data_IF_961606792004
#
_entry.id   IF_961606792004
#
_cell.length_a   1.000
_cell.length_b   1.000
_cell.length_c   1.000
_cell.angle_alpha   90.00
_cell.angle_beta   90.00
_cell.angle_gamma   90.00
#
_symmetry.space_group_name_H-M   'P 1'
#
loop_
_entity.id
_entity.type
_entity.pdbx_description
1 polymer ?
#
# COMPACT_ATOMS: atom_id res chain seq x y z
N UNK A 1 45.10 -1.17 -6.76
CA UNK A 1 43.75 -1.12 -6.26
C UNK A 1 42.96 -1.18 -6.93
N UNK A 2 41.97 -2.33 -7.29
CA UNK A 2 40.72 -2.91 -7.90
C UNK A 2 39.70 -1.60 -7.05
N UNK A 3 38.99 -0.69 -7.84
CA UNK A 3 38.04 0.11 -7.01
C UNK A 3 36.93 -0.88 -7.37
N UNK A 4 36.48 -1.68 -6.36
CA UNK A 4 35.27 -2.11 -6.43
C UNK A 4 33.85 -0.56 -6.73
N UNK A 5 33.61 -0.57 -7.54
CA UNK A 5 32.41 0.15 -7.75
C UNK A 5 31.04 -0.58 -7.67
N UNK A 6 30.59 -0.47 -6.50
CA UNK A 6 28.63 -1.03 -6.70
C UNK A 6 28.59 -0.64 -7.57
N UNK A 7 27.47 -1.34 -8.32
CA UNK A 7 26.58 -0.96 -9.55
C UNK A 7 25.44 -0.35 -8.44
N UNK A 8 25.14 0.78 -9.31
CA UNK A 8 24.15 1.82 -8.65
C UNK A 8 22.91 1.51 -9.23
N UNK A 9 21.95 0.79 -8.81
CA UNK A 9 20.53 0.48 -9.70
C UNK A 9 20.35 1.62 -10.44
N UNK A 10 20.08 1.74 -11.71
CA UNK A 10 19.33 2.59 -12.51
C UNK A 10 18.19 2.60 -11.94
N UNK A 11 17.50 3.98 -11.90
CA UNK A 11 16.36 4.55 -11.95
C UNK A 11 15.00 3.80 -13.52
N UNK A 12 14.09 3.35 -12.60
CA UNK A 12 12.70 3.01 -13.70
C UNK A 12 12.44 3.88 -14.69
N UNK A 13 12.14 3.80 -16.16
CA UNK A 13 11.78 4.52 -16.64
C UNK A 13 9.69 4.62 -16.79
N UNK A 14 9.74 5.94 -17.73
CA UNK A 14 8.59 6.04 -17.72
C UNK A 14 7.66 4.80 -18.28
N UNK A 15 8.13 4.17 -19.65
CA UNK A 15 7.81 3.08 -20.27
C UNK A 15 7.59 1.83 -19.13
N UNK A 16 8.10 1.74 -18.43
CA UNK A 16 8.65 0.75 -17.33
C UNK A 16 7.26 1.01 -16.72
N UNK A 17 7.30 1.71 -16.00
CA UNK A 17 6.07 2.51 -14.79
C UNK A 17 4.84 2.54 -15.65
N UNK A 18 4.39 2.75 -16.95
CA UNK A 18 3.22 2.54 -17.09
C UNK A 18 2.65 0.93 -17.56
N UNK A 19 3.96 0.23 -17.60
CA UNK A 19 4.08 -1.11 -18.09
C UNK A 19 3.45 -2.17 -16.51
N UNK A 20 4.10 -1.42 -15.53
CA UNK A 20 3.85 -1.90 -14.15
C UNK A 20 2.34 -1.40 -14.04
N UNK A 21 1.79 -0.04 -14.13
CA UNK A 21 0.20 0.33 -13.71
C UNK A 21 -0.38 -0.50 -14.63
N UNK A 22 -0.38 -1.25 -15.81
CA UNK A 22 -1.26 -2.10 -16.71
C UNK A 22 -1.17 -3.26 -15.93
N UNK A 23 -0.08 -3.83 -15.39
CA UNK A 23 0.05 -5.30 -14.66
C UNK A 23 -0.67 -5.33 -13.43
N UNK A 24 -0.95 -4.39 -12.81
CA UNK A 24 -1.82 -3.88 -12.01
C UNK A 24 -2.61 -3.86 -11.65
N UNK A 25 -3.33 -2.78 -12.71
CA UNK A 25 -4.73 -2.97 -12.93
C UNK A 25 -5.14 -4.61 -13.48
N UNK A 26 -4.48 -5.53 -14.59
CA UNK A 26 -4.79 -6.48 -14.95
C UNK A 26 -5.12 -7.51 -13.74
N UNK A 27 -4.11 -7.92 -12.90
CA UNK A 27 -3.90 -8.62 -12.16
C UNK A 27 -4.76 -8.21 -10.53
N UNK A 28 -5.20 -6.77 -10.19
CA UNK A 28 -5.93 -6.55 -9.04
C UNK A 28 -7.30 -7.63 -8.89
N UNK A 29 -7.89 -7.74 -7.62
CA UNK A 29 -9.04 -8.35 -7.73
C UNK A 29 -10.10 -8.03 -8.04
N UNK A 30 -10.75 -6.99 -9.30
CA UNK A 30 -11.41 -6.17 -9.70
C UNK A 30 -13.13 -7.23 -9.57
N UNK A 31 -12.87 -8.38 -9.37
CA UNK A 31 -13.89 -8.98 -9.62
C UNK A 31 -15.09 -9.13 -8.18
N UNK A 32 -14.07 -9.21 -7.53
CA UNK A 32 -14.69 -8.87 -5.59
C UNK A 32 -14.41 -7.15 -4.86
N UNK A 33 -13.62 -6.93 -5.33
CA UNK A 33 -12.98 -5.47 -4.80
C UNK A 33 -13.00 -4.60 -5.47
N UNK A 34 -13.61 -4.63 -7.01
CA UNK A 34 -14.00 -3.40 -8.02
C UNK A 34 -12.75 -2.88 -8.53
N UNK A 35 -13.30 -2.05 -9.60
CA UNK A 35 -12.07 -1.81 -10.38
C UNK A 35 -11.49 -0.08 -10.24
N UNK A 36 -11.88 0.22 -9.38
CA UNK A 36 -12.05 1.96 -8.64
C UNK A 36 -10.67 1.92 -7.92
N UNK A 37 -9.99 1.03 -7.13
CA UNK A 37 -9.52 0.84 -6.11
C UNK A 37 -7.67 0.20 -6.51
N UNK A 38 -7.41 -0.07 -7.69
CA UNK A 38 -6.06 -0.81 -7.76
C UNK A 38 -5.06 0.53 -7.99
N UNK A 39 -5.38 1.73 -8.12
CA UNK A 39 -4.84 2.88 -7.89
C UNK A 39 -4.39 3.03 -6.79
N UNK A 40 -5.12 3.08 -5.56
CA UNK A 40 -4.75 3.31 -4.70
C UNK A 40 -3.88 2.68 -4.01
N UNK A 41 -3.88 1.19 -4.15
CA UNK A 41 -2.61 0.11 -4.34
C UNK A 41 -1.04 0.20 -4.76
N UNK A 42 -1.05 0.81 -6.31
CA UNK A 42 -0.38 1.50 -6.75
C UNK A 42 0.07 2.59 -6.01
N UNK A 43 -0.80 3.54 -5.63
CA UNK A 43 0.55 4.97 -5.59
C UNK A 43 1.03 4.77 -3.95
N UNK A 44 0.13 3.77 -3.30
CA UNK A 44 0.94 3.13 -2.01
C UNK A 44 2.50 2.86 -1.76
N UNK A 45 2.35 1.51 -3.09
CA UNK A 45 3.74 1.01 -3.50
C UNK A 45 4.76 1.48 -3.63
N UNK A 46 4.32 2.72 -5.33
CA UNK A 46 4.73 2.86 -6.01
C UNK A 46 5.48 4.40 -5.03
N UNK A 47 5.07 4.94 -4.31
CA UNK A 47 5.38 6.07 -3.55
C UNK A 47 6.18 5.99 -2.03
N UNK A 48 5.75 4.72 -1.69
CA UNK A 48 6.32 4.25 -0.39
C UNK A 48 7.45 3.11 -0.66
N UNK A 49 7.73 2.59 -1.90
CA UNK A 49 8.94 2.29 -2.27
C UNK A 49 9.78 2.94 -3.46
N UNK A 50 9.65 4.49 -2.98
CA UNK A 50 10.84 5.48 -2.84
C UNK A 50 10.58 6.00 -4.90
N UNK A 51 9.73 5.91 -5.46
CA UNK A 51 9.45 6.24 -6.52
C UNK A 51 8.35 7.51 -7.00
N UNK A 52 8.11 8.32 -6.05
CA UNK A 52 7.01 9.35 -6.28
C UNK A 52 6.95 9.86 -7.35
N UNK A 53 8.33 10.38 -8.32
CA UNK A 53 8.03 11.18 -9.51
C UNK A 53 6.87 10.52 -10.61
N UNK A 54 6.84 9.28 -10.52
CA UNK A 54 5.83 8.72 -11.41
C UNK A 54 4.41 8.86 -11.06
N UNK A 55 4.00 9.18 -9.77
CA UNK A 55 2.89 9.88 -9.58
C UNK A 55 1.94 10.36 -10.06
N UNK A 56 2.20 11.88 -11.22
CA UNK A 56 1.91 12.49 -11.96
C UNK A 56 1.95 11.69 -12.89
N UNK A 57 2.36 10.52 -13.50
CA UNK A 57 2.40 10.08 -14.74
C UNK A 57 0.91 8.93 -14.50
N UNK A 58 0.94 8.30 -13.57
CA UNK A 58 -0.41 7.75 -12.81
C UNK A 58 -1.73 8.49 -13.26
N UNK A 59 -1.73 9.79 -12.51
CA UNK A 59 -3.04 10.63 -12.77
C UNK A 59 -2.68 11.29 -13.78
N UNK A 60 -2.30 10.96 -14.89
CA UNK A 60 -2.18 11.36 -16.52
C UNK A 60 -3.41 10.09 -16.81
N UNK A 61 -2.80 9.12 -16.12
CA UNK A 61 -3.14 7.72 -17.35
C UNK A 61 -4.65 7.86 -16.92
N UNK A 62 -5.19 7.98 -15.24
CA UNK A 62 -6.36 7.79 -14.62
C UNK A 62 -7.59 9.01 -15.54
N UNK A 63 -7.01 10.11 -15.39
CA UNK A 63 -7.66 11.10 -16.15
C UNK A 63 -8.37 11.40 -17.43
N UNK A 64 -7.36 10.35 -18.20
CA UNK A 64 -8.09 9.94 -19.54
C UNK A 64 -9.35 8.99 -19.59
N UNK A 65 -9.32 8.57 -18.62
CA UNK A 65 -10.34 7.56 -18.24
C UNK A 65 -12.11 8.02 -18.73
N UNK A 66 -13.12 6.99 -19.45
CA UNK A 66 -14.20 7.35 -19.40
C UNK A 66 -14.96 8.02 -18.28
N UNK A 67 -14.54 7.71 -16.81
CA UNK A 67 -15.08 8.29 -15.43
C UNK A 67 -14.72 9.16 -14.81
N UNK A 68 -14.08 10.04 -15.23
CA UNK A 68 -13.10 11.17 -15.16
C UNK A 68 -13.26 12.16 -16.60
N UNK A 69 -14.16 12.59 -16.96
CA UNK A 69 -14.42 13.19 -18.05
C UNK A 69 -14.73 14.84 -17.65
N UNK A 70 -15.17 15.21 -16.63
CA UNK A 70 -15.82 16.46 -15.80
C UNK A 70 -14.41 16.84 -15.01
N UNK A 71 -14.57 18.24 -14.64
CA UNK A 71 -13.58 18.91 -13.27
C UNK A 71 -14.24 18.50 -12.44
N UNK A 72 -15.48 18.06 -12.09
CA UNK A 72 -16.17 17.63 -11.17
C UNK A 72 -15.71 15.80 -10.34
N UNK A 73 -15.48 15.16 -11.97
CA UNK A 73 -14.77 13.82 -11.62
C UNK A 73 -13.51 13.49 -11.11
N UNK A 74 -12.88 14.63 -11.85
CA UNK A 74 -11.41 14.65 -11.33
C UNK A 74 -11.15 15.65 -10.24
N UNK A 75 -11.66 16.06 -10.04
CA UNK A 75 -11.80 16.64 -8.03
C UNK A 75 -12.22 15.40 -7.52
N UNK A 76 -13.01 14.68 -8.07
CA UNK A 76 -13.25 13.39 -6.79
C UNK A 76 -12.37 12.40 -6.60
N UNK A 77 -11.75 12.47 -7.77
CA UNK A 77 -10.50 11.32 -7.98
C UNK A 77 -9.26 11.99 -7.10
N UNK A 78 -9.16 13.13 -7.08
CA UNK A 78 -8.25 14.01 -6.51
C UNK A 78 -8.21 13.92 -5.24
N UNK A 79 -9.47 14.03 -4.77
CA UNK A 79 -9.56 13.41 -3.16
C UNK A 79 -9.35 12.69 -2.81
N UNK A 80 -9.51 11.22 -3.50
CA UNK A 80 -9.16 10.27 -3.05
C UNK A 80 -7.62 9.76 -3.15
N UNK A 81 -7.02 10.66 -3.93
CA UNK A 81 -5.42 10.23 -4.18
C UNK A 81 -4.30 11.01 -3.02
N UNK A 82 -5.45 12.19 -2.96
CA UNK A 82 -5.09 13.09 -1.21
C UNK A 82 -5.23 12.17 -0.52
N UNK A 83 -6.35 11.66 -0.20
CA UNK A 83 -6.39 10.94 1.19
C UNK A 83 -5.71 9.26 0.94
N UNK A 84 -5.58 8.99 -0.19
CA UNK A 84 -4.27 7.71 -0.19
C UNK A 84 -2.91 8.24 0.35
N UNK A 85 -2.56 9.79 0.16
CA UNK A 85 -0.96 9.98 0.36
C UNK A 85 -0.91 10.44 1.82
N UNK A 86 -2.03 11.28 2.28
CA UNK A 86 -2.43 11.76 3.16
C UNK A 86 -2.04 10.88 4.03
N UNK A 87 -3.15 9.54 4.15
CA UNK A 87 -3.07 8.05 5.37
C UNK A 87 -1.43 7.54 4.88
N UNK A 88 -0.83 7.51 3.89
CA UNK A 88 0.65 6.96 4.13
C UNK A 88 1.83 8.16 4.93
N UNK A 89 1.37 9.35 4.87
CA UNK A 89 2.10 9.89 5.43
C UNK A 89 2.85 9.68 7.23
N UNK A 90 1.53 8.62 8.10
CA UNK A 90 1.88 7.90 9.43
C UNK A 90 2.75 6.45 9.09
N UNK A 91 2.89 6.40 7.87
CA UNK A 91 3.22 4.24 7.48
C UNK A 91 4.49 4.97 6.55
N UNK A 92 5.17 5.87 5.83
CA UNK A 92 6.01 6.16 5.38
C UNK A 92 7.24 7.33 5.53
N UNK A 93 6.91 8.44 6.25
CA UNK A 93 6.80 9.26 6.70
C UNK A 93 6.47 10.51 5.48
N UNK A 94 6.26 11.84 5.56
CA UNK A 94 5.95 13.06 5.33
C UNK A 94 6.54 13.60 3.82
N UNK A 95 7.65 13.28 3.55
CA UNK A 95 8.47 13.85 2.29
C UNK A 95 8.01 12.89 1.17
N UNK A 96 8.18 11.65 0.95
CA UNK A 96 7.65 10.94 -0.21
C UNK A 96 6.43 11.38 -0.80
N UNK A 97 5.64 11.28 0.09
CA UNK A 97 4.11 11.79 -0.56
C UNK A 97 3.54 13.35 -0.74
N UNK A 98 4.83 14.33 -0.23
CA UNK A 98 4.42 15.44 -0.55
C UNK A 98 5.40 15.68 -1.28
N UNK A 99 6.16 15.02 -2.42
CA UNK A 99 7.22 14.82 -3.36
C UNK A 99 5.97 14.90 -4.51
N UNK A 100 5.14 13.62 -4.35
CA UNK A 100 3.72 12.97 -5.07
C UNK A 100 3.00 14.21 -5.40
N UNK A 101 2.41 14.84 -4.24
CA UNK A 101 0.89 15.38 -4.32
C UNK A 101 1.84 16.97 -5.06
N UNK A 102 2.99 17.29 -5.19
CA UNK A 102 3.30 18.72 -5.38
C UNK A 102 3.61 18.34 -6.86
N UNK A 103 4.07 17.76 -7.43
CA UNK A 103 4.03 16.65 -9.33
C UNK A 103 2.94 16.74 -9.71
N UNK A 104 1.94 16.03 -9.14
CA UNK A 104 0.43 15.81 -9.41
C UNK A 104 -0.16 17.67 -9.24
N UNK A 105 0.23 18.43 -8.46
CA UNK A 105 -0.41 19.70 -8.77
C UNK A 105 0.22 20.61 -9.84
N UNK A 106 1.33 20.32 -9.97
CA UNK A 106 2.44 20.84 -10.85
C UNK A 106 1.51 20.55 -13.09
N UNK A 107 1.23 19.43 -12.99
CA UNK A 107 -0.05 18.92 -14.06
C UNK A 107 -1.05 19.35 -13.77
N UNK A 108 -1.70 19.75 -12.44
CA UNK A 108 -3.00 19.40 -12.90
C UNK A 108 -3.68 21.15 -13.40
N UNK A 109 -4.92 20.55 -14.07
CA UNK A 109 -5.48 21.78 -14.86
C UNK A 109 -6.54 22.57 -13.61
N UNK A 110 -6.19 24.29 -14.12
CA UNK A 110 -7.03 25.00 -12.95
C UNK A 110 -7.88 24.62 -12.40
N UNK A 111 -9.29 23.94 -13.56
CA UNK A 111 -10.52 23.89 -13.46
C UNK A 111 -10.39 22.34 -12.42
N UNK A 112 -9.37 21.72 -12.46
CA UNK A 112 -9.95 20.26 -11.94
C UNK A 112 -8.85 20.76 -10.64
N UNK A 113 -8.48 21.62 -10.00
CA UNK A 113 -7.80 22.03 -8.64
C UNK A 113 -8.96 21.67 -7.61
N UNK A 114 -9.12 21.11 -6.60
CA UNK A 114 -10.02 20.70 -5.41
C UNK A 114 -9.71 21.65 -4.18
N UNK A 115 -10.18 22.26 -3.73
CA UNK A 115 -9.80 23.09 -2.56
C UNK A 115 -10.39 22.31 -1.29
N UNK A 116 -10.68 21.74 -1.50
CA UNK A 116 -12.10 20.96 -0.24
C UNK A 116 -10.31 20.21 0.87
N UNK A 117 -10.99 20.50 2.15
CA UNK A 117 -10.16 20.26 3.14
C UNK A 117 -10.89 19.15 4.54
N UNK A 118 -10.59 18.12 3.95
CA UNK A 118 -11.15 16.91 5.20
C UNK A 118 -10.91 16.94 6.49
N UNK A 119 -9.95 17.79 7.28
CA UNK A 119 -9.46 17.39 8.43
C UNK A 119 -9.71 18.68 8.99
N UNK A 120 -10.18 20.00 8.47
CA UNK A 120 -10.85 21.03 9.00
C UNK A 120 -11.74 20.70 10.20
N UNK A 121 -11.23 21.21 10.83
CA UNK A 121 -11.94 21.68 12.68
C UNK A 121 -11.51 20.06 13.30
N UNK A 122 -10.49 19.23 12.69
CA UNK A 122 -10.26 18.07 13.12
C UNK A 122 -9.69 18.32 14.82
N UNK A 123 -10.02 17.44 15.54
CA UNK A 123 -9.86 17.56 17.40
C UNK A 123 -9.50 16.06 17.47
N UNK A 124 -8.23 16.07 18.42
CA UNK A 124 -7.82 15.22 19.38
C UNK A 124 -8.96 14.68 20.53
N UNK A 125 -9.74 14.40 20.55
CA UNK A 125 -11.35 14.43 21.26
C UNK A 125 -11.24 12.72 21.60
N UNK A 126 -12.50 12.34 22.14
CA UNK A 126 -13.11 11.40 22.41
C UNK A 126 -13.93 10.74 21.02
N UNK A 127 -14.18 11.28 20.50
CA UNK A 127 -14.90 11.16 18.96
C UNK A 127 -13.65 10.48 18.30
N UNK A 128 -12.50 10.87 18.39
CA UNK A 128 -11.30 10.83 17.77
C UNK A 128 -10.87 9.62 17.99
N UNK A 129 -10.49 9.33 19.73
CA UNK A 129 -10.60 8.45 20.39
C UNK A 129 -11.11 6.72 20.07
N UNK A 130 -12.52 6.97 19.85
CA UNK A 130 -13.64 6.40 19.37
C UNK A 130 -13.55 5.63 18.30
N UNK A 131 -13.31 6.14 16.81
CA UNK A 131 -12.86 5.89 15.83
C UNK A 131 -11.91 5.00 15.90
N UNK A 132 -11.07 5.81 16.19
CA UNK A 132 -9.27 4.78 16.44
C UNK A 132 -9.55 3.75 16.85
N UNK A 133 -10.39 3.90 17.98
CA UNK A 133 -9.84 2.51 19.13
C UNK A 133 -11.10 1.28 17.92
N UNK A 134 -12.11 1.88 17.36
CA UNK A 134 -13.22 0.75 16.41
C UNK A 134 -12.67 0.45 15.19
N UNK A 135 -11.37 0.87 14.86
CA UNK A 135 -10.74 0.55 13.86
C UNK A 135 -9.72 -0.35 14.38
N UNK A 136 -9.39 -0.05 15.42
CA UNK A 136 -8.04 -1.26 15.71
C UNK A 136 -8.67 -2.59 15.89
N UNK A 137 -10.33 -2.17 16.60
CA UNK A 137 -10.42 -3.38 17.15
C UNK A 137 -11.01 -4.52 16.05
N UNK A 138 -11.60 -4.17 14.84
CA UNK A 138 -11.75 -4.82 14.17
C UNK A 138 -9.87 -4.96 13.12
N UNK A 139 -9.29 -4.58 13.02
CA UNK A 139 -7.92 -5.48 12.28
C UNK A 139 -7.38 -6.05 13.61
N UNK A 140 -6.88 -5.89 14.49
CA UNK A 140 -6.59 -6.64 15.69
C UNK A 140 -7.36 -7.75 16.49
N UNK A 141 -8.40 -7.31 16.75
CA UNK A 141 -9.12 -8.25 17.20
C UNK A 141 -8.48 -8.67 19.03
N UNK A 142 -8.38 -9.80 18.93
CA UNK A 142 -7.85 -10.36 20.21
C UNK A 142 -6.49 -10.44 19.90
N UNK A 143 -5.52 -9.87 19.12
CA UNK A 143 -4.24 -9.42 19.09
C UNK A 143 -3.87 -8.14 19.88
N UNK A 144 -4.97 -7.29 19.98
CA UNK A 144 -4.99 -5.67 20.36
C UNK A 144 -4.40 -5.80 22.26
N UNK A 145 -4.72 -6.92 22.32
CA UNK A 145 -4.20 -6.97 24.52
C UNK A 145 -2.49 -7.09 24.31
N UNK A 146 -2.21 -7.99 23.69
CA UNK A 146 -0.80 -8.01 23.39
C UNK A 146 0.31 -7.04 22.80
N UNK A 147 -0.55 -6.01 21.90
CA UNK A 147 0.50 -4.57 21.43
C UNK A 147 -0.37 -3.56 22.73
N UNK A 148 -1.25 -3.94 23.24
CA UNK A 148 -1.32 -2.92 24.77
C UNK A 148 -0.15 -2.91 26.10
N UNK A 149 -0.14 -4.22 25.85
CA UNK A 149 1.07 -4.92 26.96
C UNK A 149 2.31 -4.41 26.64
N UNK A 150 2.69 -4.52 25.59
CA UNK A 150 4.46 -3.98 24.98
C UNK A 150 3.97 -2.43 24.89
N UNK A 151 3.39 -1.76 24.32
CA UNK A 151 3.27 -0.33 24.57
C UNK A 151 2.94 0.49 25.91
N UNK A 152 2.20 -0.40 26.87
CA UNK A 152 2.00 0.22 28.25
C UNK A 152 3.82 0.68 28.66
N UNK A 153 4.85 0.56 28.33
CA UNK A 153 6.16 0.84 28.98
C UNK A 153 6.43 1.82 27.70
N UNK A 154 5.87 2.24 26.36
CA UNK A 154 6.32 2.64 25.42
C UNK A 154 5.51 3.64 25.29
N UNK A 155 4.97 4.63 26.37
CA UNK A 155 3.32 5.67 26.73
C UNK A 155 3.21 6.54 25.23
N UNK A 156 4.27 6.95 24.71
CA UNK A 156 4.37 7.92 23.41
C UNK A 156 3.57 6.86 22.43
N UNK A 157 4.67 5.79 21.71
CA UNK A 157 3.93 5.40 20.93
C UNK A 157 2.50 4.68 21.48
N UNK A 158 1.97 4.46 22.10
CA UNK A 158 1.17 4.06 22.39
C UNK A 158 -0.34 4.86 22.55
N UNK A 159 0.09 6.40 22.71
CA UNK A 159 -0.75 7.78 22.57
C UNK A 159 -0.69 8.17 21.16
N UNK A 160 0.13 7.81 20.43
CA UNK A 160 0.86 8.14 18.77
C UNK A 160 -0.61 7.17 18.50
N UNK A 161 -0.05 5.87 18.59
CA UNK A 161 -1.11 5.11 17.61
C UNK A 161 -2.06 5.37 17.47
N UNK A 162 -3.10 5.68 18.98
CA UNK A 162 -4.31 5.89 19.38
C UNK A 162 -5.03 6.83 18.83
N UNK A 163 -4.36 8.08 19.03
CA UNK A 163 -4.71 9.42 18.54
C UNK A 163 -4.35 9.64 17.57
N UNK A 164 -3.17 9.80 16.82
CA UNK A 164 -2.81 9.82 15.53
C UNK A 164 -2.69 8.97 14.30
N UNK A 165 -2.41 8.05 14.90
CA UNK A 165 -2.27 7.15 13.84
C UNK A 165 -3.72 6.56 13.06
N UNK A 166 -4.33 6.08 14.15
CA UNK A 166 -5.80 5.87 13.63
C UNK A 166 -6.27 6.85 14.26
N UNK A 167 -6.72 7.53 15.15
CA UNK A 167 -7.80 8.51 15.26
C UNK A 167 -7.40 9.15 13.99
N UNK A 168 -6.60 10.15 13.88
CA UNK A 168 -6.35 11.19 12.53
C UNK A 168 -6.66 10.27 11.27
N UNK A 169 -5.46 9.95 10.82
CA UNK A 169 -4.97 8.99 9.84
C UNK A 169 -5.61 7.97 9.19
N UNK A 170 -6.04 6.78 10.07
CA UNK A 170 -6.48 5.42 9.44
C UNK A 170 -8.30 5.58 9.78
N UNK A 171 -8.62 6.45 10.51
CA UNK A 171 -9.81 5.54 10.85
C UNK A 171 -11.16 6.19 10.20
N UNK A 172 -10.58 7.40 9.49
CA UNK A 172 -11.35 8.51 8.75
C UNK A 172 -11.41 7.37 7.67
N UNK A 173 -13.09 7.22 7.17
CA UNK A 173 -13.23 6.05 6.11
C UNK A 173 -14.07 7.29 5.21
N UNK A 174 -14.20 8.39 5.33
CA UNK A 174 -15.19 9.42 4.71
C UNK A 174 -15.15 9.66 3.17
N UNK A 175 -13.64 9.37 2.78
CA UNK A 175 -12.96 9.58 1.61
C UNK A 175 -12.82 7.98 0.70
N UNK A 176 -11.93 7.60 1.83
CA UNK A 176 -11.48 5.97 1.37
C UNK A 176 -12.34 5.24 2.38
N UNK A 177 -13.24 4.05 1.76
CA UNK A 177 -13.37 3.20 3.17
C UNK A 177 -12.57 2.14 3.48
N UNK A 178 -13.09 0.92 4.35
CA UNK A 178 -11.90 0.41 5.16
C UNK A 178 -11.17 -0.57 4.17
N UNK A 179 -11.41 -0.86 3.10
CA UNK A 179 -10.89 -1.99 2.21
C UNK A 179 -9.38 -0.70 1.56
N UNK A 180 -10.43 0.06 1.07
CA UNK A 180 -9.24 0.93 0.33
C UNK A 180 -8.06 1.78 1.49
N UNK A 181 -8.88 2.05 2.59
CA UNK A 181 -7.40 2.05 3.93
C UNK A 181 -6.43 1.05 4.00
N UNK A 182 -7.04 0.08 4.12
CA UNK A 182 -6.34 -1.58 4.26
C UNK A 182 -5.36 -1.72 3.17
N UNK A 183 -5.84 -1.07 2.16
CA UNK A 183 -5.02 -1.51 0.71
C UNK A 183 -4.14 -0.02 0.73
N UNK A 184 -4.40 0.98 1.18
CA UNK A 184 -3.14 1.73 1.45
C UNK A 184 -2.52 1.39 2.23
N UNK A 185 -2.48 1.55 3.65
CA UNK A 185 -1.33 0.41 4.61
C UNK A 185 -0.85 -0.40 4.54
N UNK A 186 -1.22 -1.62 3.95
CA UNK A 186 -0.73 -2.78 3.60
C UNK A 186 0.35 -2.56 2.88
N UNK A 187 0.10 -1.43 1.46
CA UNK A 187 1.23 -1.51 0.27
C UNK A 187 2.17 -0.52 1.16
N UNK A 188 2.01 0.33 1.74
CA UNK A 188 2.86 1.44 2.13
C UNK A 188 3.76 0.05 2.92
N UNK A 189 3.15 -0.12 3.98
CA UNK A 189 4.11 -1.11 5.04
C UNK A 189 5.05 -2.41 4.13
N UNK A 190 4.09 -3.44 3.60
CA UNK A 190 4.75 -3.98 2.66
C UNK A 190 5.90 -4.10 1.86
N UNK A 191 5.60 -2.75 0.60
CA UNK A 191 7.22 -2.60 -0.19
C UNK A 191 8.28 -2.04 0.75
N UNK A 192 7.86 -1.50 2.10
CA UNK A 192 9.68 -1.49 2.98
C UNK A 192 9.67 -2.39 3.79
N UNK A 193 9.50 -3.47 2.99
CA UNK A 193 9.60 -5.35 3.42
C UNK A 193 9.93 -4.99 5.32
N UNK A 194 8.85 -4.65 5.54
CA UNK A 194 8.08 -5.33 7.28
C UNK A 194 7.29 -6.37 7.31
N UNK A 195 8.21 -7.07 7.92
CA UNK A 195 7.25 -8.52 7.88
C UNK A 195 6.05 -8.41 8.64
N UNK A 196 6.49 -7.99 9.91
CA UNK A 196 5.89 -8.33 11.44
C UNK A 196 4.41 -7.39 11.27
N UNK A 197 4.80 -6.47 10.76
CA UNK A 197 4.07 -5.14 10.32
C UNK A 197 3.08 -5.74 9.33
N UNK A 198 3.73 -6.03 8.27
CA UNK A 198 2.86 -7.14 7.00
C UNK A 198 2.15 -8.22 7.44
N UNK A 199 2.72 -9.13 8.15
CA UNK A 199 1.77 -10.10 8.67
C UNK A 199 0.57 -9.50 9.50
N UNK A 200 0.49 -8.40 10.24
CA UNK A 200 -0.35 -8.20 10.80
C UNK A 200 -1.55 -7.71 9.59
N UNK A 201 -1.03 -6.78 8.96
CA UNK A 201 -2.24 -6.10 8.04
C UNK A 201 -2.85 -7.10 7.21
N UNK A 202 -1.65 -8.32 6.60
CA UNK A 202 -2.26 -9.10 5.97
C UNK A 202 -3.80 -9.76 6.73
N UNK A 203 -3.61 -10.20 8.19
CA UNK A 203 -4.38 -10.84 8.79
C UNK A 203 -5.81 -9.71 9.01
N UNK A 204 -5.27 -8.27 9.35
CA UNK A 204 -6.58 -7.27 9.62
C UNK A 204 -7.36 -7.14 8.17
N UNK A 205 -6.37 -7.10 6.76
CA UNK A 205 -7.41 -7.07 5.76
C UNK A 205 -8.31 -8.44 5.35
N UNK A 206 -7.79 -9.42 6.07
CA UNK A 206 -8.62 -11.02 5.80
C UNK A 206 -9.72 -10.88 7.02
N UNK A 207 -9.87 -9.95 8.25
CA UNK A 207 -10.59 -9.90 9.26
C UNK A 207 -11.84 -8.69 8.86
N UNK A 208 -11.23 -7.47 7.94
CA UNK A 208 -12.54 -6.83 7.75
C UNK A 208 -12.87 -6.89 6.35
N UNK A 209 -12.88 -8.42 5.94
CA UNK A 209 -13.50 -8.67 4.96
C UNK A 209 -13.55 -9.48 3.59
N UNK A 210 -12.01 -8.93 3.39
CA UNK A 210 -11.30 -9.67 2.43
C UNK A 210 -11.18 -10.94 2.24
N UNK A 211 -11.11 -11.60 0.71
CA UNK A 211 -10.94 -13.03 0.74
C UNK A 211 -9.65 -13.55 0.93
N UNK A 212 -9.68 -15.06 0.88
CA UNK A 212 -8.10 -15.29 0.99
C UNK A 212 -6.63 -14.82 -0.53
N UNK A 213 -7.75 -15.23 -1.04
CA UNK A 213 -7.95 -15.68 -2.81
C UNK A 213 -7.13 -13.76 -3.23
N UNK A 214 -8.16 -12.66 -2.60
CA UNK A 214 -7.74 -11.29 -2.92
C UNK A 214 -6.67 -10.98 -2.13
N UNK A 215 -6.45 -11.48 -0.74
CA UNK A 215 -5.31 -11.31 0.05
C UNK A 215 -3.88 -11.45 -0.45
N UNK A 216 -3.82 -12.45 -1.00
CA UNK A 216 -2.49 -13.28 -2.02
C UNK A 216 -2.49 -12.51 -3.20
N UNK A 217 -3.29 -12.03 -4.03
CA UNK A 217 -3.52 -11.25 -5.49
C UNK A 217 -2.91 -9.99 -4.70
N UNK A 218 -3.48 -9.27 -3.59
CA UNK A 218 -2.90 -8.39 -3.25
C UNK A 218 -1.22 -8.19 -2.97
N UNK A 219 -1.15 -8.82 -2.16
CA UNK A 219 0.06 -9.13 -1.71
C UNK A 219 0.61 -9.32 -2.56
N UNK A 220 0.53 -10.38 -4.16
CA UNK A 220 1.64 -10.27 -5.07
C UNK A 220 1.55 -8.80 -5.92
N UNK A 221 0.40 -8.47 -5.92
CA UNK A 221 0.29 -6.78 -6.91
C UNK A 221 1.87 -5.98 -6.39
N UNK A 222 1.99 -6.00 -4.62
CA UNK A 222 2.73 -5.10 -4.15
C UNK A 222 3.89 -5.54 -4.13
N UNK A 223 4.34 -7.60 -4.29
CA UNK A 223 5.30 -7.54 -4.32
C UNK A 223 5.68 -7.19 -6.10
N UNK A 224 5.08 -7.27 -6.63
CA UNK A 224 5.31 -6.93 -8.40
C UNK A 224 5.91 -5.12 -8.19
N UNK A 225 4.94 -4.24 -7.67
CA UNK A 225 6.01 -2.98 -7.57
C UNK A 225 7.50 -2.88 -6.71
N UNK A 226 7.69 -3.89 -6.21
CA UNK A 226 8.98 -3.96 -5.80
C UNK A 226 10.23 -5.14 -5.92
N UNK A 227 9.56 -5.63 -7.41
CA UNK A 227 10.74 -6.24 -8.54
C UNK A 227 11.97 -4.79 -8.86
N UNK A 228 11.40 -3.92 -8.56
CA UNK A 228 12.57 -2.74 -9.01
C UNK A 228 13.59 -2.26 -7.56
N UNK A 229 13.45 -2.94 -6.63
CA UNK A 229 14.43 -2.84 -5.58
C UNK A 229 14.51 -4.37 -5.09
N UNK A 230 15.78 -4.59 -5.57
CA UNK A 230 16.35 -6.22 -5.14
C UNK A 230 16.22 -6.38 -3.69
N UNK A 231 15.78 -5.41 -2.64
CA UNK A 231 15.63 -5.85 -1.53
C UNK A 231 14.61 -6.38 -1.15
N UNK A 232 13.43 -6.64 -1.61
CA UNK A 232 11.79 -6.76 -1.26
C UNK A 232 11.70 -8.30 -1.42
N UNK A 233 13.08 -9.26 -1.75
CA UNK A 233 12.64 -10.43 -2.30
C UNK A 233 12.93 -11.39 -1.02
N UNK A 234 13.29 -11.02 -0.32
CA UNK A 234 13.84 -11.91 1.49
C UNK A 234 12.57 -12.42 2.50
N UNK A 235 11.30 -11.38 2.35
CA UNK A 235 10.46 -11.78 3.02
C UNK A 235 9.48 -13.29 3.01
N UNK A 236 9.59 -13.92 1.98
CA UNK A 236 8.96 -14.88 1.34
C UNK A 236 9.44 -16.04 1.75
N UNK A 237 10.80 -16.11 2.88
CA UNK A 237 11.53 -17.10 3.14
C UNK A 237 11.40 -17.26 4.28
N UNK A 238 11.00 -16.57 5.26
CA UNK A 238 11.06 -16.41 6.99
C UNK A 238 9.50 -16.73 7.91
N UNK A 239 8.49 -16.33 6.70
CA UNK A 239 7.01 -16.90 7.41
C UNK A 239 6.67 -17.95 7.18
N UNK A 240 7.63 -18.67 6.64
CA UNK A 240 7.37 -20.70 6.56
C UNK A 240 7.30 -21.14 7.61
N UNK A 241 6.77 -20.69 9.07
CA UNK A 241 6.02 -21.82 9.97
C UNK A 241 4.93 -21.90 9.40
N UNK A 242 4.20 -21.62 8.65
CA UNK A 242 2.99 -22.61 7.99
C UNK A 242 3.68 -23.39 6.51
N UNK A 243 3.07 -24.74 6.65
CA UNK A 243 4.08 -25.83 5.58
C UNK A 243 3.73 -25.66 3.71
N UNK A 244 4.88 -26.22 3.21
CA UNK A 244 4.97 -25.92 1.99
C UNK A 244 3.91 -26.47 1.45
N UNK A 245 3.25 -25.66 0.25
CA UNK A 245 2.35 -25.79 -0.88
C UNK A 245 2.27 -24.71 -2.05
N UNK A 246 3.08 -23.27 -1.66
CA UNK A 246 3.42 -22.58 -2.76
C UNK A 246 4.28 -22.40 -2.70
N UNK A 247 5.54 -22.49 -2.97
CA UNK A 247 6.78 -22.45 -3.18
C UNK A 247 6.68 -22.81 -4.59
N UNK A 248 6.23 -22.20 -5.75
CA UNK A 248 6.28 -22.05 -7.55
C UNK A 248 6.12 -20.96 -8.00
N UNK A 249 6.67 -19.97 -7.99
CA UNK A 249 7.17 -19.33 -9.29
C UNK A 249 7.81 -18.79 -9.05
N UNK A 250 9.27 -18.25 -9.67
CA UNK A 250 10.01 -16.93 -9.69
C UNK A 250 11.28 -17.62 -8.75
N UNK A 251 12.05 -19.30 -9.11
CA UNK A 251 13.23 -19.55 -9.72
C UNK A 251 13.27 -19.36 -11.52
N UNK A 252 13.63 -18.27 -11.62
CA UNK A 252 13.94 -18.35 -13.06
C UNK A 252 15.04 -17.52 -13.22
N UNK A 253 16.19 -17.51 -12.36
CA UNK A 253 17.41 -16.96 -13.08
C UNK A 253 18.67 -17.94 -12.50
N UNK A 254 18.32 -19.46 -12.20
CA UNK A 254 19.18 -20.37 -11.33
C UNK A 254 18.96 -21.81 -11.87
N UNK A 255 17.62 -22.05 -12.88
CA UNK A 255 18.03 -23.67 -13.82
C UNK A 255 17.97 -23.21 -15.46
N UNK A 256 19.04 -22.33 -16.08
CA UNK A 256 19.62 -23.08 -17.22
C UNK A 256 19.91 -24.06 -16.96
N UNK A 257 20.38 -25.01 -15.88
CA UNK A 257 20.63 -26.31 -15.56
C UNK A 257 20.20 -27.28 -15.02
N UNK A 258 19.56 -28.03 -16.08
CA UNK A 258 19.48 -29.08 -15.61
C UNK A 258 18.29 -29.95 -14.78
N UNK A 259 17.12 -30.53 -15.67
CA UNK A 259 16.81 -31.80 -14.84
C UNK A 259 15.60 -32.50 -13.71
N UNK A 260 14.96 -32.21 -14.10
CA UNK A 260 13.65 -33.82 -13.63
C UNK A 260 13.43 -33.68 -11.98
N UNK A 261 12.17 -33.55 -12.03
CA UNK A 261 11.26 -34.63 -11.33
C UNK A 261 10.06 -34.37 -11.02
N UNK A 262 9.00 -34.93 -10.46
CA UNK A 262 7.45 -34.66 -9.91
C UNK A 262 7.26 -35.18 -8.20
N UNK A 263 6.74 -34.59 -7.73
CA UNK A 263 6.07 -35.44 -6.62
C UNK A 263 5.54 -34.66 -5.75
N UNK A 264 4.01 -35.15 -5.49
CA UNK A 264 2.67 -35.00 -4.67
C UNK A 264 3.11 -34.27 -3.39
N UNK A 265 2.24 -34.21 -2.81
CA UNK A 265 1.23 -34.24 -1.47
C UNK A 265 0.71 -33.50 -0.94
N UNK A 266 -0.49 -33.83 -0.94
CA UNK A 266 -2.13 -32.89 -0.18
C UNK A 266 -2.03 -33.32 1.04
N UNK A 267 -1.97 -32.77 2.24
CA UNK A 267 -3.05 -32.92 3.49
C UNK A 267 -2.86 -31.29 4.51
#
# INVERSE_FOLDING_TARGET
MATHQLPVPRDPTEEEALALFKALEEKFPSKTLGNDKWYILAYAAMVGGGQPGFAPLLYKELIKRPEYQTPEQRQALMRRIRETLFKLIVIIGVCKPLEAIFDIDAITAPEDKDYTFSREGWQCDEANSKRGFEWQNRLYQHNQENIDNVLASQRDFDWTSKQITYGLYLSDHSILNDVETELTVLSGIMIQNLPRETAWHLRGTRRIGVSKEDVETLQQCVSLSGHGNETCLLTLARSSSLRPSVACVYTKYLELLTLSTKCEWYN
#
